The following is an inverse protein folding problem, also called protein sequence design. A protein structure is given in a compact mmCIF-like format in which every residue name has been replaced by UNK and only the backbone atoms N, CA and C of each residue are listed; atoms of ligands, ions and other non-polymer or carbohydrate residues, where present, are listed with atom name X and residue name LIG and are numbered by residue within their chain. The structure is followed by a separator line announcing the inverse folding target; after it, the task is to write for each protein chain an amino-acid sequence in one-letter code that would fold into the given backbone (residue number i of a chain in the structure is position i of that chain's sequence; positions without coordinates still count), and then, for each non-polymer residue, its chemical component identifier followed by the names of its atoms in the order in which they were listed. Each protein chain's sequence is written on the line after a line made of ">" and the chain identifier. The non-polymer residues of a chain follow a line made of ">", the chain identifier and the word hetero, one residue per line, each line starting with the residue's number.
data_IF_338825043146
#
_entry.id   IF_338825043146
#
_cell.length_a   1.000
_cell.length_b   1.000
_cell.length_c   1.000
_cell.angle_alpha   90.00
_cell.angle_beta   90.00
_cell.angle_gamma   90.00
#
_symmetry.space_group_name_H-M   'P 1'
#
loop_
_entity.id
_entity.type
_entity.pdbx_description
1 polymer ?
#
# COMPACT_ATOMS: atom_id res chain seq x y z
N UNK A 1 9.91 17.38 6.54
CA UNK A 1 9.61 16.25 6.43
C UNK A 1 9.05 15.84 4.74
N UNK A 2 9.81 15.47 4.30
CA UNK A 2 9.47 15.01 2.35
C UNK A 2 8.19 14.28 2.73
N UNK A 3 7.27 14.54 2.56
CA UNK A 3 5.90 13.17 1.71
C UNK A 3 6.22 12.84 1.10
N UNK A 4 6.95 11.73 0.95
CA UNK A 4 6.79 11.05 -0.36
C UNK A 4 5.94 9.95 -0.68
N UNK A 5 4.44 11.01 -0.75
CA UNK A 5 3.66 10.04 -1.22
C UNK A 5 3.45 10.13 -2.86
N UNK A 6 3.25 8.68 -3.39
CA UNK A 6 3.37 8.41 -4.88
C UNK A 6 1.75 8.85 -5.42
N UNK A 7 1.31 9.65 -6.10
CA UNK A 7 0.24 9.49 -6.66
C UNK A 7 0.19 8.86 -7.64
N UNK A 8 -0.63 7.86 -8.63
CA UNK A 8 -0.52 7.46 -9.93
C UNK A 8 -2.44 8.58 -10.36
N UNK A 9 -2.21 8.59 -11.43
CA UNK A 9 -3.90 9.17 -12.27
C UNK A 9 -3.62 7.80 -13.66
N UNK A 10 -4.68 7.09 -13.20
CA UNK A 10 -5.20 6.48 -14.41
C UNK A 10 -6.55 6.96 -15.18
N UNK A 11 -6.43 7.17 -16.45
CA UNK A 11 -7.81 7.20 -17.07
C UNK A 11 -8.20 6.71 -17.82
N UNK A 12 -9.38 5.71 -18.02
CA UNK A 12 -9.68 4.77 -18.80
C UNK A 12 -11.09 5.65 -19.91
N UNK A 13 -11.31 4.65 -20.94
CA UNK A 13 -12.21 5.53 -21.52
C UNK A 13 -12.65 4.01 -22.36
N UNK A 14 -14.26 4.47 -22.76
CA UNK A 14 -14.94 3.98 -23.41
C UNK A 14 -14.35 3.65 -25.08
N UNK A 15 -14.25 2.10 -25.85
CA UNK A 15 -13.95 2.23 -26.64
C UNK A 15 -15.48 2.48 -27.39
N UNK A 16 -15.21 3.44 -28.20
CA UNK A 16 -16.65 4.15 -29.41
C UNK A 16 -16.07 3.12 -31.17
N UNK A 17 -15.23 2.26 -31.04
CA UNK A 17 -14.63 1.30 -32.21
C UNK A 17 -15.97 0.92 -32.57
N UNK A 18 -16.40 0.22 -33.93
CA UNK A 18 -17.27 -0.71 -34.65
C UNK A 18 -16.84 -2.06 -33.96
N UNK A 19 -15.88 -2.25 -34.07
CA UNK A 19 -15.05 -3.75 -33.99
C UNK A 19 -14.59 -3.91 -32.54
N UNK A 20 -15.40 -2.88 -31.05
CA UNK A 20 -14.73 -3.26 -30.19
C UNK A 20 -15.76 -3.96 -29.30
N UNK A 21 -15.86 -4.83 -28.34
CA UNK A 21 -16.99 -5.15 -27.49
C UNK A 21 -16.36 -3.84 -26.62
N UNK A 22 -18.03 -3.65 -25.62
CA UNK A 22 -18.06 -2.85 -24.84
C UNK A 22 -16.71 -2.60 -23.86
N UNK A 23 -15.20 -2.12 -24.14
CA UNK A 23 -14.37 -2.63 -23.21
C UNK A 23 -14.11 -1.08 -22.66
N UNK A 24 -13.41 -0.99 -21.58
CA UNK A 24 -12.93 0.05 -21.06
C UNK A 24 -11.26 -0.39 -21.30
N UNK A 25 -10.28 0.55 -21.78
CA UNK A 25 -9.28 0.76 -21.80
C UNK A 25 -8.18 1.95 -21.07
N UNK A 26 -7.11 1.88 -21.12
CA UNK A 26 -6.41 3.15 -20.53
C UNK A 26 -6.09 3.93 -21.76
N UNK A 27 -6.65 5.14 -21.48
CA UNK A 27 -6.22 6.27 -22.61
C UNK A 27 -4.83 6.94 -21.88
N UNK A 28 -4.57 7.16 -20.61
CA UNK A 28 -3.33 7.40 -20.03
C UNK A 28 -3.36 6.96 -18.46
N UNK A 29 -2.06 7.17 -18.20
CA UNK A 29 -1.07 6.74 -16.95
C UNK A 29 -0.46 7.48 -16.36
N UNK A 30 -0.25 7.99 -15.22
CA UNK A 30 1.30 8.49 -15.39
C UNK A 30 2.38 7.90 -14.48
N UNK A 31 1.63 6.31 -14.58
CA UNK A 31 2.95 5.57 -14.35
C UNK A 31 3.56 4.63 -15.93
N UNK A 32 4.51 5.01 -16.16
CA UNK A 32 5.56 4.34 -17.46
C UNK A 32 4.72 3.04 -17.85
N UNK A 33 4.64 2.30 -16.29
CA UNK A 33 4.82 0.26 -16.38
C UNK A 33 3.20 -0.14 -16.85
N UNK A 34 2.28 1.03 -16.99
CA UNK A 34 0.79 0.78 -17.37
C UNK A 34 0.73 1.44 -18.99
N UNK A 35 0.78 0.61 -19.84
CA UNK A 35 0.56 0.93 -21.08
C UNK A 35 -0.42 1.32 -22.01
N UNK A 36 -0.64 2.53 -22.23
CA UNK A 36 -2.11 3.19 -23.51
C UNK A 36 -2.55 1.62 -24.11
N UNK A 37 -3.98 1.93 -24.19
CA UNK A 37 -4.57 0.57 -25.30
C UNK A 37 -4.53 -0.79 -24.26
N UNK A 38 -4.43 -0.73 -22.74
CA UNK A 38 -4.54 -1.95 -22.24
C UNK A 38 -6.06 -2.11 -21.60
N UNK A 39 -6.35 -3.02 -21.04
CA UNK A 39 -7.74 -3.28 -20.84
C UNK A 39 -7.48 -2.80 -19.43
N UNK A 40 -8.38 -1.58 -18.72
CA UNK A 40 -8.39 -0.63 -18.02
C UNK A 40 -8.29 -1.29 -16.09
N UNK A 41 -9.27 -2.69 -16.45
CA UNK A 41 -9.59 -3.23 -15.03
C UNK A 41 -7.83 -4.19 -14.58
N UNK A 42 -7.37 -4.73 -16.19
CA UNK A 42 -6.04 -5.61 -15.29
C UNK A 42 -5.15 -3.89 -15.11
N UNK A 43 -4.72 -3.25 -15.67
CA UNK A 43 -4.12 -2.05 -15.48
C UNK A 43 -4.46 -1.78 -13.95
N UNK A 44 -6.15 -1.23 -13.33
CA UNK A 44 -6.24 -0.97 -11.99
C UNK A 44 -5.55 -1.86 -10.76
N UNK A 45 -5.67 -3.50 -11.62
CA UNK A 45 -5.37 -4.36 -10.51
C UNK A 45 -3.84 -4.51 -10.31
N UNK A 46 -3.49 -4.20 -11.51
CA UNK A 46 -1.72 -4.33 -11.24
C UNK A 46 -1.21 -2.42 -10.29
N UNK A 47 -1.91 -2.13 -10.61
CA UNK A 47 -1.79 -0.89 -9.13
C UNK A 47 -1.87 -1.12 -7.94
N UNK A 48 -2.61 -1.65 -8.14
CA UNK A 48 -3.39 -2.59 -6.75
C UNK A 48 -2.19 -3.23 -5.85
N UNK A 49 -1.34 -4.26 -6.65
CA UNK A 49 -0.85 -5.24 -6.56
C UNK A 49 0.06 -5.01 -6.58
N UNK A 50 0.91 -3.43 -6.73
CA UNK A 50 2.05 -2.63 -6.80
C UNK A 50 1.89 -1.47 -5.68
N UNK A 51 0.90 -2.22 -4.77
CA UNK A 51 0.73 -1.85 -3.27
C UNK A 51 0.21 -0.34 -3.27
N UNK A 52 -0.48 0.85 -4.41
CA UNK A 52 -1.32 1.58 -4.49
C UNK A 52 -2.53 1.38 -3.77
N UNK A 53 -3.13 2.47 -3.06
CA UNK A 53 -4.30 1.90 -3.14
C UNK A 53 -5.59 3.10 -3.92
N UNK A 54 -6.76 3.14 -3.97
CA UNK A 54 -7.61 3.82 -4.75
C UNK A 54 -7.87 4.83 -3.91
N UNK A 55 -7.93 5.85 -3.78
CA UNK A 55 -8.04 7.49 -3.20
C UNK A 55 -9.43 7.76 -3.68
N UNK A 56 -9.58 7.69 -5.30
CA UNK A 56 -10.76 8.52 -5.79
C UNK A 56 -11.24 8.18 -7.07
N UNK A 57 -12.21 8.11 -7.53
CA UNK A 57 -13.11 7.40 -8.97
C UNK A 57 -13.80 8.59 -9.41
N UNK A 58 -13.88 9.06 -10.61
CA UNK A 58 -14.33 10.14 -11.35
C UNK A 58 -14.83 9.85 -12.74
N UNK A 59 -16.35 9.50 -12.60
CA UNK A 59 -17.12 9.52 -14.30
C UNK A 59 -17.13 10.22 -14.52
N UNK A 60 -16.62 10.77 -15.98
CA UNK A 60 -17.22 11.92 -16.80
C UNK A 60 -18.06 11.69 -17.78
N UNK A 61 -19.41 11.29 -17.34
CA UNK A 61 -20.45 10.66 -17.98
C UNK A 61 -20.62 11.25 -19.47
N UNK A 62 -20.16 12.32 -19.83
CA UNK A 62 -20.58 13.49 -21.52
C UNK A 62 -19.27 12.73 -22.20
N UNK A 63 -17.94 11.89 -21.96
CA UNK A 63 -16.71 11.88 -22.68
C UNK A 63 -16.44 10.05 -22.76
N UNK A 64 -17.20 9.61 -21.57
CA UNK A 64 -17.47 8.00 -21.59
C UNK A 64 -15.92 7.76 -20.80
N UNK A 65 -15.32 8.52 -20.08
CA UNK A 65 -14.64 8.22 -19.38
C UNK A 65 -14.53 8.15 -17.70
N UNK A 66 -13.57 7.84 -17.34
CA UNK A 66 -13.22 7.06 -15.81
C UNK A 66 -12.22 7.51 -15.61
N UNK A 67 -11.47 8.43 -14.53
CA UNK A 67 -10.39 8.72 -13.69
C UNK A 67 -10.41 8.01 -12.31
N UNK A 68 -9.32 6.95 -12.42
CA UNK A 68 -9.00 6.63 -11.03
C UNK A 68 -7.22 7.53 -10.65
N UNK A 69 -8.11 8.00 -9.39
CA UNK A 69 -6.78 8.47 -8.56
C UNK A 69 -6.20 7.21 -7.52
N UNK A 70 -5.26 7.28 -7.41
CA UNK A 70 -4.48 6.09 -6.94
C UNK A 70 -2.87 6.90 -6.29
N UNK A 71 -3.07 6.41 -4.69
CA UNK A 71 -1.83 6.98 -3.79
C UNK A 71 -1.06 5.60 -3.20
N UNK A 72 0.48 5.81 -3.34
CA UNK A 72 1.03 4.76 -2.15
C UNK A 72 1.53 5.25 -1.19
N UNK A 73 1.12 5.16 -0.18
CA UNK A 73 0.98 5.44 1.17
C UNK A 73 2.84 4.55 1.54
N UNK A 74 3.64 5.13 1.75
CA UNK A 74 4.77 4.49 2.21
C UNK A 74 4.53 4.74 3.88
N UNK A 75 3.77 4.41 4.67
CA UNK A 75 3.68 4.33 5.70
C UNK A 75 5.04 4.31 6.16
N UNK A 76 5.65 5.00 6.95
CA UNK A 76 6.74 5.06 7.60
C UNK A 76 6.44 3.87 8.77
N UNK A 77 7.32 3.22 8.84
CA UNK A 77 7.28 2.07 9.61
C UNK A 77 7.71 2.48 10.99
N UNK A 78 6.81 2.29 11.68
CA UNK A 78 6.58 2.86 13.59
C UNK A 78 7.62 2.40 13.57
N UNK A 79 9.01 3.21 13.89
CA UNK A 79 9.59 2.97 14.79
C UNK A 79 9.60 1.92 16.53
N UNK A 80 9.92 1.08 16.20
CA UNK A 80 9.59 -0.47 17.45
C UNK A 80 10.07 0.50 18.23
N UNK A 81 9.06 1.07 19.35
CA UNK A 81 9.00 1.40 20.14
C UNK A 81 9.80 0.55 21.03
N UNK A 82 11.05 1.46 21.74
CA UNK A 82 12.20 0.88 22.53
C UNK A 82 11.24 -0.10 23.96
N UNK A 83 11.47 -1.40 23.81
CA UNK A 83 10.86 -1.91 24.64
C UNK A 83 11.32 -1.84 25.93
N UNK A 84 10.81 -1.29 27.19
CA UNK A 84 11.48 -1.56 28.17
C UNK A 84 11.92 -2.65 28.82
N UNK A 85 13.36 -1.88 28.92
CA UNK A 85 14.29 -2.77 29.83
C UNK A 85 13.91 -3.80 30.79
N UNK A 86 13.48 -5.36 30.91
CA UNK A 86 13.46 -5.55 32.14
C UNK A 86 13.89 -4.88 33.65
N UNK A 87 13.31 -4.41 34.53
CA UNK A 87 14.19 -3.77 35.62
C UNK A 87 14.53 -4.89 36.07
N UNK A 88 16.37 -4.91 36.13
CA UNK A 88 16.94 -6.19 36.62
C UNK A 88 16.80 -5.52 38.44
N UNK A 89 16.00 -6.11 39.13
CA UNK A 89 16.29 -5.94 40.27
C UNK A 89 17.99 -6.88 40.58
N UNK A 90 18.59 -5.92 40.83
CA UNK A 90 19.84 -6.47 41.82
C UNK A 90 19.40 -6.43 42.94
N UNK A 91 20.02 -7.87 43.50
CA UNK A 91 20.22 -8.30 44.23
C UNK A 91 19.70 -7.62 45.76
N UNK A 92 19.56 -8.82 46.73
CA UNK A 92 19.30 -8.81 48.53
C UNK A 92 20.42 -9.78 48.35
N UNK A 93 21.57 -9.48 48.89
CA UNK A 93 22.68 -10.02 49.46
C UNK A 93 22.16 -10.34 51.15
N UNK A 94 23.27 -11.82 51.24
CA UNK A 94 23.05 -12.01 52.58
C UNK A 94 22.07 -12.74 53.69
N UNK A 95 22.43 -13.52 53.72
CA UNK A 95 23.17 -14.39 54.62
C UNK A 95 22.52 -16.13 55.22
N UNK A 96 23.62 -16.93 54.89
CA UNK A 96 24.12 -18.06 56.08
C UNK A 96 22.97 -18.74 56.64
N UNK A 97 23.58 -20.38 56.20
CA UNK A 97 23.36 -21.56 57.26
C UNK A 97 22.45 -22.51 56.75
N UNK A 98 23.09 -24.12 56.18
CA UNK A 98 23.37 -24.85 56.65
C UNK A 98 21.72 -25.72 56.59
N UNK A 99 21.56 -26.45 55.99
CA UNK A 99 21.46 -28.29 56.41
C UNK A 99 21.46 -28.87 54.67
N UNK A 100 22.57 -29.33 54.68
CA UNK A 100 22.38 -31.56 53.99
C UNK A 100 21.49 -31.47 53.50
N UNK A 101 21.56 -32.57 52.39
CA UNK A 101 21.33 -33.73 51.97
C UNK A 101 20.18 -34.55 51.82
N UNK A 102 19.87 -35.55 50.79
CA UNK A 102 19.53 -36.50 50.27
C UNK A 102 17.72 -36.46 50.36
N UNK A 103 16.61 -36.98 49.55
CA UNK A 103 17.23 -37.82 48.27
C UNK A 103 16.35 -37.75 46.94
#
# INVERSE_FOLDING_TARGET
>A
MKNNAKVIILICELSSGWCHCNDIYVSYSSDRRIPRGSNCAYALSKLLGYGYELIDTQAMGDCGQVIYTLAKVTKTKPLPKPTPKPDICDICEEKNDDCSSIC
#
